data_IF_741348801010
#
_entry.id   IF_741348801010
#
_cell.length_a   1.000
_cell.length_b   1.000
_cell.length_c   1.000
_cell.angle_alpha   90.00
_cell.angle_beta   90.00
_cell.angle_gamma   90.00
#
_symmetry.space_group_name_H-M   'P 1'
#
loop_
_entity.id
_entity.type
_entity.pdbx_description
1 polymer ?
#
# COMPACT_ATOMS: atom_id res chain seq x y z
N UNK A 1 -0.60 -10.50 52.80
CA UNK A 1 -0.37 -9.12 52.07
C UNK A 1 -0.53 -7.94 52.68
N UNK A 2 0.35 -7.07 52.48
CA UNK A 2 0.05 -5.62 53.39
C UNK A 2 -0.73 -4.60 52.32
N UNK A 3 -1.58 -3.89 52.60
CA UNK A 3 -2.66 -2.78 52.03
C UNK A 3 -2.24 -1.98 51.01
N UNK A 4 -0.29 -1.84 51.55
CA UNK A 4 1.02 -0.77 50.47
C UNK A 4 0.58 -1.79 49.40
N UNK A 5 1.07 -2.97 49.53
CA UNK A 5 1.31 -3.80 48.41
C UNK A 5 0.47 -4.08 47.25
N UNK A 6 -1.07 -4.14 48.04
CA UNK A 6 -2.17 -4.70 46.56
C UNK A 6 -2.70 -3.15 46.18
N UNK A 7 -2.00 -2.11 46.90
CA UNK A 7 -2.71 -0.49 46.12
C UNK A 7 -1.70 -0.05 45.00
N UNK A 8 0.00 -0.79 45.61
CA UNK A 8 1.17 -0.83 44.34
C UNK A 8 0.79 -1.53 43.31
N UNK A 9 0.34 -2.76 43.28
CA UNK A 9 -0.18 -3.98 42.48
C UNK A 9 -1.15 -3.36 41.30
N UNK A 10 -2.45 -3.04 42.14
CA UNK A 10 -3.32 -2.62 41.53
C UNK A 10 -2.80 -0.87 40.75
N UNK A 11 -2.27 0.00 41.23
CA UNK A 11 -1.75 0.78 40.37
C UNK A 11 -0.61 0.37 38.97
N UNK A 12 -0.23 -0.77 39.19
CA UNK A 12 0.43 -1.34 37.98
C UNK A 12 -0.05 -2.11 37.18
N UNK A 13 -1.50 -2.35 37.65
CA UNK A 13 -1.92 -3.34 36.44
C UNK A 13 -2.55 -2.30 35.75
N UNK A 14 -3.18 -1.27 36.29
CA UNK A 14 -3.72 -0.09 35.65
C UNK A 14 -2.92 0.65 34.46
N UNK A 15 -1.95 0.96 35.21
CA UNK A 15 -0.80 0.99 33.33
C UNK A 15 -0.56 0.48 32.51
N UNK A 16 -0.52 -0.86 33.07
CA UNK A 16 -0.01 -1.81 32.13
C UNK A 16 -1.71 -1.95 31.18
N UNK A 17 -2.88 -2.20 32.01
CA UNK A 17 -4.15 -1.87 31.04
C UNK A 17 -3.98 -1.24 29.95
N UNK A 18 -4.31 -0.06 30.96
CA UNK A 18 -3.74 1.42 29.54
C UNK A 18 -3.06 0.89 28.42
N UNK A 19 -2.10 1.20 28.87
CA UNK A 19 -0.83 0.55 27.58
C UNK A 19 -1.19 -0.32 26.66
N UNK A 20 -1.75 -1.56 27.07
CA UNK A 20 -2.06 -2.36 26.25
C UNK A 20 -3.68 -2.02 25.26
N UNK A 21 -4.67 -0.88 25.76
CA UNK A 21 -5.68 -0.26 25.28
C UNK A 21 -5.09 0.57 23.90
N UNK A 22 -4.11 1.05 24.40
CA UNK A 22 -3.46 2.44 23.51
C UNK A 22 -2.59 1.34 22.25
N UNK A 23 -1.68 0.61 22.67
CA UNK A 23 -1.19 -0.30 21.80
C UNK A 23 -2.48 -1.23 20.71
N UNK A 24 -3.27 -1.35 21.68
CA UNK A 24 -4.53 -1.72 20.11
C UNK A 24 -5.30 -1.34 19.32
N UNK A 25 -5.22 0.14 19.99
CA UNK A 25 -5.73 0.85 19.20
C UNK A 25 -5.12 1.80 17.88
N UNK A 26 -3.59 1.59 18.56
CA UNK A 26 -2.58 1.68 17.45
C UNK A 26 -2.21 0.84 16.29
N UNK A 27 -2.46 -0.40 16.38
CA UNK A 27 -2.17 -1.48 15.46
C UNK A 27 -3.52 -2.13 14.70
N UNK A 28 -4.42 -1.23 14.72
CA UNK A 28 -5.77 -0.59 14.05
C UNK A 28 -5.69 -0.10 12.98
N UNK A 29 -4.29 1.07 13.02
CA UNK A 29 -4.57 2.33 12.24
C UNK A 29 -3.07 2.05 11.96
N UNK A 30 -2.42 1.19 11.99
CA UNK A 30 -0.90 0.90 11.64
C UNK A 30 -0.43 0.11 11.26
N UNK A 31 0.26 -1.20 10.51
CA UNK A 31 0.78 -2.21 10.05
C UNK A 31 2.20 -1.53 9.50
N UNK A 32 3.38 -2.38 10.09
CA UNK A 32 4.50 -2.28 9.53
C UNK A 32 4.67 -3.41 8.49
N UNK A 33 5.72 -3.47 7.41
CA UNK A 33 5.61 -4.31 6.95
C UNK A 33 7.33 -4.32 6.18
N UNK A 34 7.55 -5.04 5.59
CA UNK A 34 8.73 -5.18 4.50
C UNK A 34 8.36 -5.48 3.30
N UNK A 35 8.97 -4.05 2.75
CA UNK A 35 8.88 -4.63 1.07
C UNK A 35 9.60 -6.08 0.42
N UNK A 36 9.33 -6.59 -0.34
CA UNK A 36 9.51 -7.63 -0.93
C UNK A 36 9.33 -7.49 -2.67
N UNK A 37 10.33 -8.17 -2.91
CA UNK A 37 10.34 -7.35 -4.67
C UNK A 37 10.75 -6.26 -5.11
N UNK A 38 10.76 -5.85 -6.10
CA UNK A 38 11.64 -5.14 -6.80
C UNK A 38 10.50 -4.20 -7.69
N UNK A 39 9.63 -4.01 -7.58
CA UNK A 39 8.00 -3.83 -8.90
C UNK A 39 8.02 -2.55 -8.60
N UNK A 40 8.61 -1.35 -7.32
CA UNK A 40 8.01 -0.45 -7.36
C UNK A 40 9.75 0.23 -6.98
N UNK A 41 10.51 -0.21 -7.51
CA UNK A 41 12.11 0.69 -7.65
C UNK A 41 11.82 1.39 -8.64
N UNK A 42 12.81 2.89 -8.81
CA UNK A 42 13.39 2.54 -7.22
C UNK A 42 12.86 3.70 -6.16
N UNK A 43 11.20 3.52 -6.29
CA UNK A 43 10.32 4.15 -5.18
C UNK A 43 10.75 3.90 -3.92
N UNK A 44 10.44 2.50 -3.92
CA UNK A 44 10.71 0.93 -3.01
C UNK A 44 11.84 0.41 -3.35
N UNK A 45 12.81 -0.06 -2.12
CA UNK A 45 13.93 -1.01 -2.29
C UNK A 45 13.69 -1.89 -1.52
N UNK A 46 13.57 -3.13 -1.77
CA UNK A 46 13.71 -5.09 -1.43
C UNK A 46 14.28 -4.01 -0.16
N UNK A 47 13.58 -4.71 1.08
CA UNK A 47 13.72 -4.60 2.82
C UNK A 47 13.68 -3.24 3.06
N UNK A 48 13.03 -2.49 2.21
CA UNK A 48 12.61 -1.18 3.07
C UNK A 48 11.45 -1.48 4.29
N UNK A 49 11.15 -0.36 5.02
CA UNK A 49 10.15 -0.77 5.94
C UNK A 49 9.17 0.20 6.02
N UNK A 50 8.08 -0.21 5.57
CA UNK A 50 6.80 0.65 5.60
C UNK A 50 6.24 0.83 6.42
N UNK A 51 5.09 1.53 6.65
CA UNK A 51 4.30 1.93 8.01
C UNK A 51 2.89 1.81 7.11
N UNK A 52 2.06 1.20 6.49
CA UNK A 52 1.05 1.12 5.95
C UNK A 52 -0.27 1.64 7.02
N UNK A 53 -1.05 3.17 6.37
CA UNK A 53 -2.28 3.30 7.16
C UNK A 53 -3.49 2.62 6.75
N UNK A 54 -4.08 2.03 7.45
CA UNK A 54 -4.96 0.90 7.56
C UNK A 54 -6.44 1.75 7.58
N UNK A 55 -6.35 3.01 8.01
CA UNK A 55 -7.43 4.09 7.91
C UNK A 55 -7.71 4.91 6.56
N UNK A 56 -6.59 5.14 5.59
CA UNK A 56 -6.92 6.16 4.31
C UNK A 56 -7.74 5.99 3.68
N UNK A 57 -8.21 4.64 3.15
CA UNK A 57 -9.26 3.92 2.26
C UNK A 57 -10.71 3.93 2.90
N UNK A 58 -10.21 4.02 4.37
CA UNK A 58 -11.54 3.54 5.17
C UNK A 58 -12.74 5.11 5.60
N UNK A 59 -12.02 6.48 4.64
CA UNK A 59 -12.51 7.55 5.23
C UNK A 59 -12.22 8.51 3.73
N UNK A 60 -11.29 8.14 3.17
CA UNK A 60 -10.93 8.91 2.22
C UNK A 60 -10.69 7.73 0.71
N UNK A 61 -10.84 8.15 -0.40
CA UNK A 61 -10.51 7.84 -1.82
C UNK A 61 -9.08 8.09 -2.53
N UNK A 62 -8.26 6.89 -2.83
CA UNK A 62 -7.36 6.96 -3.48
C UNK A 62 -7.07 7.73 -4.87
N UNK A 63 -6.22 8.48 -4.76
CA UNK A 63 -5.94 9.13 -5.86
C UNK A 63 -4.60 8.69 -7.08
N UNK A 64 -4.48 9.40 -7.90
CA UNK A 64 -3.52 9.46 -8.88
C UNK A 64 -2.44 9.90 -8.56
N UNK A 65 -1.56 8.82 -8.38
CA UNK A 65 -0.10 8.67 -7.93
C UNK A 65 0.22 7.88 -6.16
N UNK A 66 -0.80 7.85 -5.58
CA UNK A 66 -0.56 7.08 -4.34
C UNK A 66 0.32 5.79 -4.48
N UNK A 67 0.79 5.15 -3.35
CA UNK A 67 1.56 4.18 -3.28
C UNK A 67 0.01 3.19 -2.26
N UNK A 68 0.02 2.32 -2.67
CA UNK A 68 -1.57 1.20 -2.48
C UNK A 68 -0.62 0.09 -1.76
N UNK A 69 -1.33 -0.19 -0.57
CA UNK A 69 -0.96 -1.75 -0.55
C UNK A 69 -2.46 -2.90 -0.81
N UNK A 70 -2.59 -3.62 -1.14
CA UNK A 70 -3.57 -4.25 -1.47
C UNK A 70 -3.26 -6.02 -1.40
N UNK A 71 -4.63 -6.52 -0.83
CA UNK A 71 -4.40 -8.61 -0.70
C UNK A 71 -4.16 -8.81 -2.32
N UNK A 72 -3.94 -9.60 -2.29
CA UNK A 72 -4.06 -10.51 -4.04
C UNK A 72 -4.85 -11.76 -3.64
N UNK A 73 -5.30 -12.62 -4.82
CA UNK A 73 -5.65 -14.11 -5.10
C UNK A 73 -4.07 -14.81 -5.03
N UNK A 74 -3.10 -14.31 -5.06
CA UNK A 74 -1.82 -15.30 -5.46
C UNK A 74 -1.28 -15.34 -4.00
N UNK A 75 -1.09 -16.64 -3.79
CA UNK A 75 -0.14 -17.19 -2.89
C UNK A 75 1.23 -16.49 -2.29
N UNK A 76 1.64 -16.41 -0.99
CA UNK A 76 3.09 -16.45 -1.33
C UNK A 76 4.02 -18.25 -0.92
N UNK A 77 5.13 -18.51 -0.75
CA UNK A 77 5.44 -19.64 -0.42
C UNK A 77 5.12 -20.45 0.77
N UNK A 78 4.80 -19.38 1.54
CA UNK A 78 4.23 -20.40 2.90
C UNK A 78 2.96 -20.12 2.67
N UNK A 79 2.12 -20.01 1.43
CA UNK A 79 0.74 -20.31 1.52
C UNK A 79 -0.41 -19.76 1.76
N UNK A 80 0.06 -18.43 2.29
CA UNK A 80 -0.44 -16.95 2.67
C UNK A 80 -1.00 -16.40 1.62
N UNK A 81 -2.17 -15.40 1.15
CA UNK A 81 -2.06 -14.32 0.22
C UNK A 81 -1.25 -12.97 0.27
N UNK A 82 -0.83 -13.11 -1.21
CA UNK A 82 0.30 -11.84 -1.17
C UNK A 82 -0.71 -10.60 -1.39
N UNK A 83 0.17 -9.90 -0.23
CA UNK A 83 0.16 -8.24 -0.58
C UNK A 83 1.30 -7.35 -1.65
N UNK A 84 0.58 -6.67 -2.40
CA UNK A 84 1.33 -6.42 -3.21
C UNK A 84 0.94 -4.54 -3.25
N UNK A 85 2.34 -3.84 -3.19
CA UNK A 85 2.45 -2.70 -3.29
C UNK A 85 2.38 -1.96 -4.79
N UNK A 86 1.94 -1.18 -4.93
CA UNK A 86 1.20 -0.80 -6.42
C UNK A 86 1.06 1.08 -6.41
N UNK A 87 1.13 1.79 -7.74
CA UNK A 87 0.86 3.22 -7.26
C UNK A 87 -0.29 3.49 -8.04
N UNK A 88 -1.34 4.03 -7.77
CA UNK A 88 -2.33 4.47 -8.33
C UNK A 88 -2.19 5.41 -9.98
N UNK A 89 -2.44 4.87 -10.53
CA UNK A 89 -2.44 5.48 -11.97
C UNK A 89 -3.65 6.06 -12.94
N UNK A 90 -4.37 5.13 -12.72
CA UNK A 90 -5.99 6.00 -12.85
C UNK A 90 -6.59 5.55 -11.86
N UNK A 91 -8.06 6.33 -11.30
CA UNK A 91 -9.41 6.33 -10.69
C UNK A 91 -10.28 5.99 -11.35
N UNK A 92 -11.01 5.83 -10.79
CA UNK A 92 -12.45 5.34 -11.41
C UNK A 92 -13.16 6.22 -12.37
N UNK A 93 -13.92 5.81 -13.23
CA UNK A 93 -14.65 6.74 -14.38
C UNK A 93 -13.12 7.43 -15.52
N UNK A 94 -12.15 7.51 -14.95
CA UNK A 94 -10.87 8.14 -15.99
C UNK A 94 -10.79 6.92 -17.20
N UNK A 95 -9.95 7.27 -18.17
CA UNK A 95 -10.11 6.41 -19.39
C UNK A 95 -8.31 6.31 -19.29
N UNK A 96 -8.06 4.90 -19.29
CA UNK A 96 -6.82 4.43 -19.23
C UNK A 96 -6.51 4.08 -20.79
N UNK A 97 -5.07 4.24 -21.25
CA UNK A 97 -4.68 3.69 -22.58
C UNK A 97 -3.86 3.08 -22.65
N UNK A 98 -3.21 2.22 -22.45
CA UNK A 98 -1.22 1.57 -22.83
C UNK A 98 -1.21 1.02 -24.34
N UNK A 99 -0.15 1.69 -24.95
CA UNK A 99 -0.24 1.53 -26.85
C UNK A 99 1.18 1.88 -26.86
N UNK A 100 2.37 1.22 -27.53
CA UNK A 100 3.68 1.28 -27.64
C UNK A 100 4.32 1.71 -26.05
N UNK A 101 4.01 0.75 -25.51
CA UNK A 101 4.68 1.21 -24.07
C UNK A 101 4.41 2.76 -23.35
N UNK A 102 3.41 3.87 -24.09
CA UNK A 102 3.18 4.55 -23.31
C UNK A 102 2.30 4.61 -22.79
N UNK A 103 1.71 5.10 -21.21
CA UNK A 103 0.52 5.48 -20.91
C UNK A 103 -0.49 6.54 -20.66
N UNK A 104 -1.59 6.64 -21.03
CA UNK A 104 -2.41 7.93 -21.27
C UNK A 104 -3.16 8.05 -20.34
N UNK A 105 -3.75 8.95 -19.54
CA UNK A 105 -4.79 8.58 -18.89
C UNK A 105 -5.73 10.22 -19.31
N UNK A 106 -6.66 9.69 -19.70
CA UNK A 106 -8.16 10.89 -20.28
C UNK A 106 -7.30 11.43 -21.18
N UNK A 107 -6.57 10.85 -22.55
CA UNK A 107 -5.81 11.25 -23.67
C UNK A 107 -4.55 11.63 -23.65
N UNK A 108 -4.35 11.91 -22.19
CA UNK A 108 -3.13 12.86 -22.12
C UNK A 108 -1.53 11.56 -21.39
N UNK A 109 -0.63 12.25 -21.96
CA UNK A 109 0.34 11.34 -22.10
C UNK A 109 0.65 11.45 -20.27
N UNK A 110 1.31 10.30 -20.30
CA UNK A 110 1.19 10.35 -18.22
C UNK A 110 2.80 10.10 -18.51
N UNK A 111 3.68 11.83 -18.76
CA UNK A 111 4.81 11.87 -18.57
C UNK A 111 5.64 11.83 -17.07
N UNK A 112 5.58 10.93 -16.11
CA UNK A 112 6.08 10.53 -14.82
C UNK A 112 7.15 9.95 -14.39
N UNK A 113 8.19 10.31 -13.73
CA UNK A 113 9.50 10.15 -13.61
C UNK A 113 9.41 8.03 -13.15
N UNK A 114 8.41 8.00 -12.43
CA UNK A 114 8.35 6.68 -12.72
C UNK A 114 7.81 5.84 -13.50
N UNK A 115 7.22 5.96 -14.70
CA UNK A 115 7.09 5.73 -15.67
C UNK A 115 7.77 5.55 -16.60
N UNK A 116 8.95 4.43 -16.86
CA UNK A 116 10.11 4.22 -18.17
C UNK A 116 9.52 3.61 -19.34
N UNK A 117 9.53 4.57 -20.38
CA UNK A 117 9.38 4.08 -21.96
C UNK A 117 9.81 2.13 -21.99
N UNK A 118 9.93 1.63 -21.47
CA UNK A 118 10.27 0.25 -21.93
C UNK A 118 9.80 -1.05 -21.12
N UNK A 119 8.92 -0.40 -19.95
CA UNK A 119 8.60 -2.05 -19.47
C UNK A 119 7.40 -1.75 -19.10
N UNK A 120 5.96 -1.28 -20.04
CA UNK A 120 4.74 -1.34 -19.56
C UNK A 120 4.39 -2.77 -21.02
N UNK A 121 4.25 -3.49 -20.55
CA UNK A 121 3.81 -4.37 -21.31
C UNK A 121 2.46 -4.24 -21.75
N UNK A 122 1.62 -5.07 -22.83
CA UNK A 122 0.57 -4.95 -23.56
C UNK A 122 0.12 -3.94 -24.12
N UNK A 123 -1.01 -4.18 -24.60
CA UNK A 123 -1.79 -2.59 -25.01
C UNK A 123 -3.39 -2.65 -24.18
N UNK A 124 -3.76 -1.77 -23.63
CA UNK A 124 -4.95 -2.01 -22.70
C UNK A 124 -5.69 -0.55 -23.22
N UNK A 125 -6.71 -0.69 -23.07
CA UNK A 125 -7.94 0.67 -23.50
C UNK A 125 -8.93 -0.13 -22.83
N UNK A 126 -8.95 0.85 -21.72
CA UNK A 126 -10.39 0.57 -20.83
C UNK A 126 -11.07 2.10 -20.00
N UNK A 127 -11.91 1.79 -19.92
CA UNK A 127 -12.39 2.85 -18.42
C UNK A 127 -12.21 2.31 -17.30
N UNK A 128 -11.95 2.77 -16.31
CA UNK A 128 -11.92 1.92 -14.83
C UNK A 128 -13.01 1.93 -14.16
N UNK A 129 -13.57 0.97 -14.20
CA UNK A 129 -14.55 0.54 -13.60
C UNK A 129 -15.33 1.48 -11.87
N UNK A 130 -16.56 1.97 -11.62
CA UNK A 130 -16.95 2.64 -10.44
C UNK A 130 -15.85 1.45 -9.24
N UNK A 131 -15.82 2.48 -7.91
CA UNK A 131 -15.27 1.88 -6.98
C UNK A 131 -13.66 1.18 -7.37
N UNK A 132 -13.12 1.06 -8.53
CA UNK A 132 -11.88 0.64 -8.90
C UNK A 132 -10.27 1.62 -8.93
N UNK A 133 -9.30 1.47 -8.86
CA UNK A 133 -9.18 1.81 -9.72
C UNK A 133 -7.26 1.46 -10.40
N UNK A 134 -7.08 1.94 -11.45
CA UNK A 134 -5.84 1.21 -12.14
C UNK A 134 -4.34 1.21 -11.26
N UNK A 135 -3.88 0.43 -10.87
CA UNK A 135 -2.35 0.24 -10.55
C UNK A 135 -1.14 -0.61 -10.87
N UNK A 136 -0.43 0.67 -11.25
CA UNK A 136 0.89 -0.04 -12.00
C UNK A 136 2.06 -0.26 -10.66
N UNK A 137 3.04 -1.06 -11.17
CA UNK A 137 4.65 -1.42 -10.69
C UNK A 137 5.22 -0.20 -11.04
N UNK A 138 6.29 0.27 -10.33
CA UNK A 138 7.46 0.94 -11.49
C UNK A 138 9.03 0.29 -11.12
N UNK A 139 9.11 -0.09 -12.38
CA UNK A 139 10.42 -0.81 -12.64
C UNK A 139 11.23 -0.28 -13.45
N UNK A 140 12.54 0.65 -13.12
CA UNK A 140 13.44 0.65 -13.50
C UNK A 140 14.68 -0.38 -14.21
N UNK A 141 14.69 -0.29 -15.29
CA UNK A 141 15.68 -1.35 -15.43
C UNK A 141 17.24 -1.14 -14.60
N UNK A 142 17.75 -2.13 -14.23
CA UNK A 142 19.01 -2.03 -13.84
C UNK A 142 19.73 -2.15 -14.99
N UNK A 143 20.48 -0.84 -15.62
CA UNK A 143 21.90 -1.16 -16.66
C UNK A 143 22.57 -1.38 -15.55
#
# INVERSE_FOLDING_TARGET
>A
MSEKFKKELIEWIKVIATALVFAFIITQFIRPTLVRGESMYPTLVENDYLIINRMAYKIGEPKDGDIIVFKTNLLQDDGKPKDLVKRVIATEGQHIKIEDSKVYVDDKLLDEPYIHDNYTSGDIDLIVPEGEVFAMGTIEKKV
#
